data_IF_997507694509
#
_entry.id   IF_997507694509
#
_cell.length_a   1.000
_cell.length_b   1.000
_cell.length_c   1.000
_cell.angle_alpha   90.00
_cell.angle_beta   90.00
_cell.angle_gamma   90.00
#
_symmetry.space_group_name_H-M   'P 1'
#
loop_
_entity.id
_entity.type
_entity.pdbx_description
1 polymer ?
#
# COMPACT_ATOMS: atom_id res chain seq x y z
N UNK A 1 15.59 -59.33 31.79
CA UNK A 1 13.96 -59.46 31.04
C UNK A 1 14.11 -58.16 30.53
N UNK A 2 14.08 -58.47 29.05
CA UNK A 2 13.46 -56.80 28.86
C UNK A 2 12.08 -56.92 28.06
N UNK A 3 11.11 -56.03 28.91
CA UNK A 3 9.43 -55.83 28.88
C UNK A 3 9.62 -54.60 27.80
N UNK A 4 9.34 -54.77 26.55
CA UNK A 4 9.49 -54.26 25.68
C UNK A 4 7.78 -53.32 25.87
N UNK A 5 7.73 -52.25 26.87
CA UNK A 5 6.37 -51.56 25.91
C UNK A 5 5.80 -51.08 24.71
N UNK A 6 5.07 -52.12 24.25
CA UNK A 6 3.96 -51.68 23.04
C UNK A 6 3.65 -50.37 23.08
N UNK A 7 3.80 -49.12 22.43
CA UNK A 7 2.72 -48.26 22.78
C UNK A 7 1.99 -48.83 21.47
N UNK A 8 0.10 -49.08 21.62
CA UNK A 8 -1.01 -48.68 20.70
C UNK A 8 -1.04 -48.19 20.23
N UNK A 9 -0.44 -47.77 19.00
CA UNK A 9 -0.98 -46.69 18.28
C UNK A 9 -2.24 -46.97 17.42
N UNK A 10 -3.36 -46.00 18.01
CA UNK A 10 -4.63 -45.86 17.74
C UNK A 10 -4.77 -45.45 16.65
N UNK A 11 -5.12 -46.24 15.28
CA UNK A 11 -5.14 -45.36 13.64
C UNK A 11 -6.70 -44.51 13.82
N UNK A 12 -6.35 -43.56 13.46
CA UNK A 12 -7.89 -42.66 12.84
C UNK A 12 -8.73 -44.11 12.44
N UNK A 13 -10.16 -43.48 12.43
CA UNK A 13 -11.42 -44.39 11.43
C UNK A 13 -11.47 -43.49 10.42
N UNK A 14 -11.88 -43.65 8.90
CA UNK A 14 -12.11 -43.36 7.93
C UNK A 14 -13.72 -42.22 8.22
N UNK A 15 -14.32 -43.06 9.00
CA UNK A 15 -15.37 -42.43 9.37
C UNK A 15 -15.18 -40.35 9.89
N UNK A 16 -14.13 -40.68 11.01
CA UNK A 16 -14.16 -39.61 11.77
C UNK A 16 -13.47 -38.37 10.81
N UNK A 17 -12.56 -38.91 9.94
CA UNK A 17 -12.35 -38.16 8.82
C UNK A 17 -12.97 -37.44 7.97
N UNK A 18 -13.72 -38.04 7.26
CA UNK A 18 -14.88 -38.09 6.32
C UNK A 18 -15.93 -36.55 7.08
N UNK A 19 -16.09 -36.79 8.35
CA UNK A 19 -16.81 -35.64 9.13
C UNK A 19 -16.16 -34.35 9.54
N UNK A 20 -14.85 -34.43 9.60
CA UNK A 20 -13.85 -33.25 9.43
C UNK A 20 -13.91 -32.75 8.45
N UNK A 21 -13.88 -33.35 7.30
CA UNK A 21 -13.68 -32.53 5.64
C UNK A 21 -15.00 -32.12 5.59
N UNK A 22 -16.05 -32.66 5.70
CA UNK A 22 -17.44 -32.36 5.94
C UNK A 22 -17.55 -30.99 6.49
N UNK A 23 -17.49 -30.78 7.85
CA UNK A 23 -16.95 -29.34 8.43
C UNK A 23 -16.60 -28.28 7.72
N UNK A 24 -15.10 -29.02 7.72
CA UNK A 24 -14.15 -28.48 6.90
C UNK A 24 -14.85 -27.51 5.60
N UNK A 25 -15.62 -28.32 4.83
CA UNK A 25 -16.33 -27.86 3.68
C UNK A 25 -16.86 -26.38 3.48
N UNK A 26 -18.05 -27.13 4.44
CA UNK A 26 -19.02 -26.10 4.95
C UNK A 26 -18.82 -24.89 5.30
N UNK A 27 -17.32 -24.91 6.38
CA UNK A 27 -16.88 -23.42 6.70
C UNK A 27 -15.81 -22.78 5.99
N UNK A 28 -15.59 -23.33 4.74
CA UNK A 28 -14.91 -22.83 3.56
C UNK A 28 -15.64 -22.27 2.58
N UNK A 29 -16.96 -22.88 2.38
CA UNK A 29 -17.78 -22.12 1.77
C UNK A 29 -18.23 -20.55 1.67
N UNK A 30 -18.63 -20.53 3.04
CA UNK A 30 -18.92 -19.33 4.11
C UNK A 30 -17.62 -18.12 4.47
N UNK A 31 -16.60 -19.68 4.30
CA UNK A 31 -15.11 -18.58 4.92
C UNK A 31 -15.00 -17.23 3.83
N UNK A 32 -14.60 -17.97 2.91
CA UNK A 32 -13.60 -17.40 1.83
C UNK A 32 -14.58 -16.11 1.06
N UNK A 33 -15.85 -16.02 0.92
CA UNK A 33 -16.39 -15.16 0.45
C UNK A 33 -16.26 -13.24 1.50
N UNK A 34 -16.35 -14.20 2.98
CA UNK A 34 -16.56 -13.43 3.60
C UNK A 34 -14.62 -12.28 3.87
N UNK A 35 -14.12 -13.76 3.37
CA UNK A 35 -12.31 -13.21 4.09
C UNK A 35 -11.78 -12.39 2.85
N UNK A 36 -12.50 -12.78 1.42
CA UNK A 36 -12.40 -11.33 0.18
C UNK A 36 -13.17 -10.25 0.32
N UNK A 37 -13.93 -10.49 0.67
CA UNK A 37 -14.74 -8.52 1.48
C UNK A 37 -13.92 -8.04 2.43
N UNK A 38 -13.07 -8.26 3.63
CA UNK A 38 -12.82 -7.92 4.31
C UNK A 38 -11.37 -7.37 4.09
N UNK A 39 -10.66 -7.92 2.62
CA UNK A 39 -9.05 -7.75 2.65
C UNK A 39 -9.31 -7.04 1.06
N UNK A 40 -10.74 -6.98 0.61
CA UNK A 40 -10.86 -5.31 -0.28
C UNK A 40 -11.09 -4.02 0.60
N UNK A 41 -11.73 -4.50 1.37
CA UNK A 41 -11.64 -3.03 2.12
C UNK A 41 -10.78 -3.04 3.34
N UNK A 42 -9.80 -3.71 3.33
CA UNK A 42 -8.37 -3.30 4.14
C UNK A 42 -7.42 -2.85 2.94
N UNK A 43 -7.63 -3.39 1.98
CA UNK A 43 -6.70 -3.16 0.55
C UNK A 43 -7.39 -1.03 0.77
N UNK A 44 -8.21 -0.82 0.14
CA UNK A 44 -8.67 0.44 0.28
C UNK A 44 -8.45 1.14 1.90
N UNK A 45 -8.27 0.78 2.63
CA UNK A 45 -8.27 1.71 3.72
C UNK A 45 -6.85 1.92 3.75
N UNK A 46 -5.66 0.62 3.15
CA UNK A 46 -4.34 1.11 3.30
C UNK A 46 -3.88 2.08 2.65
N UNK A 47 -4.36 1.92 0.88
CA UNK A 47 -4.34 2.85 0.16
C UNK A 47 -4.51 4.66 0.79
N UNK A 48 -5.45 4.82 0.87
CA UNK A 48 -6.29 5.96 1.41
C UNK A 48 -5.36 6.13 3.03
N UNK A 49 -4.84 5.47 3.98
CA UNK A 49 -3.63 6.16 4.84
C UNK A 49 -2.50 5.69 4.22
N UNK A 50 -1.67 5.79 3.11
CA UNK A 50 -1.03 5.87 2.36
C UNK A 50 -0.81 7.26 1.64
N UNK A 51 -2.09 7.47 1.00
CA UNK A 51 -2.34 8.94 0.66
C UNK A 51 -2.10 9.93 1.49
N UNK A 52 -2.75 9.79 2.60
CA UNK A 52 -2.86 11.27 3.84
C UNK A 52 -1.27 11.25 4.16
N UNK A 53 -0.91 9.84 4.42
CA UNK A 53 0.75 9.89 5.09
C UNK A 53 1.72 10.81 3.69
N UNK A 54 1.67 10.41 2.45
CA UNK A 54 2.00 10.98 1.34
C UNK A 54 1.98 12.43 1.19
N UNK A 55 0.17 12.73 1.32
CA UNK A 55 0.18 14.45 1.71
C UNK A 55 0.51 15.31 2.34
N UNK A 56 0.41 14.69 3.85
CA UNK A 56 0.94 15.34 5.42
C UNK A 56 2.65 15.14 4.87
N UNK A 57 3.62 14.37 4.35
CA UNK A 57 4.82 14.39 4.61
C UNK A 57 5.01 14.94 3.69
N UNK A 58 4.67 15.31 2.21
CA UNK A 58 4.96 16.39 1.30
C UNK A 58 5.02 17.45 1.83
N UNK A 59 3.47 17.93 2.21
CA UNK A 59 3.48 19.17 3.18
C UNK A 59 4.50 19.78 4.28
N UNK A 60 4.99 19.06 5.10
CA UNK A 60 5.51 19.11 6.22
C UNK A 60 7.40 19.29 5.57
N UNK A 61 7.38 18.45 4.34
CA UNK A 61 8.64 18.73 4.04
C UNK A 61 8.76 19.94 3.35
N UNK A 62 8.34 19.70 2.71
CA UNK A 62 7.98 21.71 1.34
C UNK A 62 8.53 22.53 3.02
N UNK A 63 7.22 22.79 4.28
CA UNK A 63 7.22 23.82 4.58
C UNK A 63 8.88 24.09 5.64
N UNK A 64 9.15 23.22 5.98
CA UNK A 64 10.56 22.83 7.08
C UNK A 64 11.97 23.69 5.76
N UNK A 65 11.51 23.69 4.19
CA UNK A 65 12.05 24.52 2.89
C UNK A 65 11.59 25.77 3.21
N UNK A 66 10.55 26.33 2.91
CA UNK A 66 9.90 27.49 3.08
C UNK A 66 10.66 28.25 4.40
N UNK A 67 10.90 26.96 6.10
CA UNK A 67 11.02 28.02 6.85
C UNK A 67 12.69 28.20 7.14
N UNK A 68 13.20 28.05 6.08
CA UNK A 68 14.45 29.13 6.44
C UNK A 68 15.45 27.58 6.19
N UNK A 69 15.17 26.22 6.24
CA UNK A 69 16.16 24.86 6.06
C UNK A 69 17.12 24.74 4.31
N UNK A 70 18.30 25.02 4.41
CA UNK A 70 18.97 25.11 3.37
C UNK A 70 18.97 23.75 2.86
N UNK A 71 18.32 22.55 3.73
CA UNK A 71 18.28 21.10 3.17
C UNK A 71 17.20 20.16 4.00
N UNK A 72 16.91 18.95 3.64
CA UNK A 72 15.79 18.28 4.39
C UNK A 72 16.13 16.69 4.34
N UNK A 73 16.36 15.79 5.03
CA UNK A 73 16.29 14.35 4.79
C UNK A 73 15.17 13.79 4.42
N UNK A 74 15.51 12.96 3.36
CA UNK A 74 13.85 12.14 2.54
C UNK A 74 15.07 11.00 2.85
N UNK A 75 14.73 9.64 4.21
CA UNK A 75 15.06 8.06 4.46
C UNK A 75 16.59 8.64 4.54
N UNK A 76 17.56 7.57 4.13
CA UNK A 76 19.27 8.49 4.20
C UNK A 76 19.83 9.44 2.98
N UNK A 77 18.75 9.98 2.06
CA UNK A 77 19.26 10.93 1.38
C UNK A 77 19.00 12.39 1.75
N UNK A 78 20.24 13.24 1.64
CA UNK A 78 20.01 15.09 2.11
C UNK A 78 19.32 15.43 0.80
N UNK A 79 18.39 16.29 0.46
CA UNK A 79 17.62 17.15 -0.54
C UNK A 79 17.62 18.41 0.13
N UNK A 80 18.30 19.49 -1.25
CA UNK A 80 18.56 20.60 -0.93
C UNK A 80 17.21 21.43 -1.36
N UNK A 81 17.06 22.59 -0.75
CA UNK A 81 15.74 23.07 -0.51
C UNK A 81 15.81 24.18 -1.89
N UNK A 82 16.49 24.59 -2.77
CA UNK A 82 16.56 25.35 -3.78
C UNK A 82 16.02 24.43 -5.08
N UNK A 83 16.26 22.80 -4.99
CA UNK A 83 15.82 22.14 -6.20
C UNK A 83 14.83 22.32 -6.84
N UNK A 84 14.28 22.13 -8.02
CA UNK A 84 12.97 22.34 -8.94
C UNK A 84 12.22 21.84 -8.48
N UNK A 85 10.54 22.04 -8.73
CA UNK A 85 9.43 21.21 -8.03
C UNK A 85 9.55 20.01 -8.40
N UNK A 86 9.77 19.68 -10.12
CA UNK A 86 10.13 18.39 -10.72
C UNK A 86 10.49 17.30 -10.46
N UNK A 87 12.08 18.05 -9.58
CA UNK A 87 12.87 17.31 -8.52
C UNK A 87 12.50 16.72 -7.51
N UNK A 88 11.84 17.66 -6.63
CA UNK A 88 11.05 17.21 -5.80
C UNK A 88 9.98 16.09 -5.68
N UNK A 89 9.25 16.48 -6.82
CA UNK A 89 7.92 15.09 -7.26
C UNK A 89 8.94 13.57 -7.33
N UNK A 90 9.93 13.95 -8.17
CA UNK A 90 10.98 12.40 -8.34
C UNK A 90 11.69 12.33 -7.06
N UNK A 91 11.70 13.07 -6.32
CA UNK A 91 12.39 12.53 -4.56
C UNK A 91 11.33 12.13 -3.61
N UNK A 92 10.30 12.46 -3.74
CA UNK A 92 8.92 11.12 -3.39
C UNK A 92 8.83 10.67 -3.40
N UNK A 93 8.56 10.19 -5.15
CA UNK A 93 8.43 8.95 -5.67
C UNK A 93 9.43 7.97 -5.24
N UNK A 94 10.59 8.34 -5.53
CA UNK A 94 11.46 7.10 -4.96
C UNK A 94 11.78 7.41 -3.34
N UNK A 95 11.53 8.01 -2.75
CA UNK A 95 11.10 8.19 -0.92
C UNK A 95 10.11 6.90 -0.92
N UNK A 96 9.02 7.27 -1.20
CA UNK A 96 7.97 6.45 -1.14
C UNK A 96 8.03 5.32 -1.15
N UNK A 97 8.37 4.95 -2.46
CA UNK A 97 8.58 3.75 -3.10
C UNK A 97 9.88 2.98 -2.44
N UNK A 98 10.41 3.16 -0.81
CA UNK A 98 11.25 2.61 -0.60
C UNK A 98 10.20 2.63 1.04
N UNK A 99 9.61 3.33 1.70
CA UNK A 99 8.58 2.82 2.40
C UNK A 99 7.67 2.39 2.39
N UNK A 100 6.68 2.76 1.39
CA UNK A 100 5.34 2.03 1.64
C UNK A 100 5.46 0.73 0.10
N UNK A 101 4.62 0.41 0.44
CA UNK A 101 4.25 -1.17 -0.29
C UNK A 101 2.60 -0.85 -0.65
N UNK A 102 1.86 -0.90 -1.69
CA UNK A 102 0.59 -1.22 -2.97
C UNK A 102 0.01 -2.27 -1.65
N UNK A 103 -0.81 -2.30 -1.60
CA UNK A 103 -2.07 -3.10 -0.92
C UNK A 103 -2.61 -3.86 -1.60
N UNK A 104 -2.77 -3.87 -3.37
CA UNK A 104 -2.84 -4.28 -4.25
C UNK A 104 -1.85 -5.30 -5.03
N UNK A 105 -0.50 -4.91 -4.67
CA UNK A 105 0.34 -5.48 -4.68
C UNK A 105 1.51 -4.74 -5.65
N UNK A 106 2.55 -5.44 -5.84
CA UNK A 106 3.80 -4.72 -7.14
C UNK A 106 2.90 -4.63 -8.58
N UNK A 107 3.03 -3.14 -9.31
CA UNK A 107 2.74 -3.35 -10.70
C UNK A 107 3.61 -4.10 -11.02
N UNK A 108 2.67 -4.34 -12.04
CA UNK A 108 3.47 -6.02 -13.41
C UNK A 108 3.98 -5.01 -14.45
N UNK A 109 4.05 -3.78 -14.49
CA UNK A 109 4.57 -3.19 -15.24
C UNK A 109 6.25 -2.34 -15.26
N UNK A 110 6.31 -2.29 -13.94
CA UNK A 110 7.47 -1.32 -13.51
C UNK A 110 7.89 -1.46 -12.18
N UNK A 111 7.41 -2.65 -11.89
CA UNK A 111 7.63 -3.11 -10.53
C UNK A 111 7.60 -1.99 -9.15
N UNK A 112 6.62 -0.88 -9.60
CA UNK A 112 6.50 0.37 -8.66
C UNK A 112 6.21 0.08 -7.35
N UNK A 113 6.56 -0.01 -6.23
CA UNK A 113 6.00 -0.15 -5.03
C UNK A 113 4.39 0.52 -4.54
N UNK A 114 4.91 1.85 -4.66
CA UNK A 114 3.74 2.88 -3.64
C UNK A 114 3.09 4.36 -4.54
N UNK A 115 4.37 4.78 -5.16
CA UNK A 115 4.40 5.81 -5.89
C UNK A 115 4.80 5.63 -7.35
N UNK A 116 4.23 6.60 -8.72
CA UNK A 116 4.44 6.70 -9.88
C UNK A 116 4.64 7.93 -9.94
N UNK A 117 5.13 8.42 -11.26
CA UNK A 117 4.80 9.47 -12.04
C UNK A 117 3.62 10.25 -12.38
N UNK A 118 3.26 11.50 -12.45
CA UNK A 118 2.06 11.80 -12.62
C UNK A 118 1.49 11.15 -13.96
N UNK A 119 0.65 10.52 -13.92
CA UNK A 119 -0.39 10.04 -15.02
C UNK A 119 -1.25 9.17 -14.22
N UNK A 120 -2.20 9.16 -14.35
CA UNK A 120 -4.04 8.51 -13.79
C UNK A 120 -3.12 7.52 -12.87
N UNK A 121 -3.24 7.37 -11.50
CA UNK A 121 -2.42 6.35 -10.97
C UNK A 121 -3.42 5.01 -11.17
N UNK A 122 -2.58 3.84 -11.17
CA UNK A 122 -2.80 2.46 -11.00
C UNK A 122 -3.50 2.06 -9.67
N UNK A 123 -4.05 1.32 -9.38
CA UNK A 123 -4.68 0.49 -8.47
C UNK A 123 -3.49 0.71 -7.21
N UNK A 124 -4.16 1.15 -6.27
CA UNK A 124 -3.57 1.35 -4.97
C UNK A 124 -2.50 1.98 -5.03
N UNK A 125 -1.67 3.19 -5.94
CA UNK A 125 -0.78 4.07 -6.06
C UNK A 125 -1.19 5.35 -6.31
N UNK A 126 0.13 6.05 -5.52
CA UNK A 126 -0.14 7.42 -5.42
C UNK A 126 0.72 7.91 -6.53
N UNK A 127 0.12 8.70 -7.36
CA UNK A 127 0.36 9.75 -8.62
C UNK A 127 1.22 11.03 -8.19
N UNK A 128 2.92 11.38 -7.78
CA UNK A 128 3.10 12.35 -8.11
C UNK A 128 3.79 13.29 -8.90
N UNK A 129 3.43 14.33 -9.17
CA UNK A 129 3.92 15.06 -9.93
C UNK A 129 4.44 16.76 -9.62
N UNK A 130 4.87 17.52 -10.55
CA UNK A 130 4.84 18.67 -10.55
C UNK A 130 3.79 19.46 -11.52
N UNK A 131 3.27 20.86 -11.37
CA UNK A 131 2.66 21.64 -12.21
C UNK A 131 3.13 23.15 -11.44
N UNK A 132 3.80 23.76 -12.31
CA UNK A 132 5.05 24.88 -12.07
C UNK A 132 5.46 25.05 -10.75
N UNK A 133 5.23 25.69 -9.51
CA UNK A 133 5.57 25.53 -8.16
C UNK A 133 5.02 24.65 -7.24
N UNK A 134 4.04 24.10 -7.99
CA UNK A 134 2.79 22.60 -6.95
C UNK A 134 3.70 21.68 -6.73
N UNK A 135 3.42 20.66 -5.61
CA UNK A 135 3.53 18.98 -5.98
C UNK A 135 2.01 19.13 -6.60
N UNK A 136 1.43 17.81 -7.60
CA UNK A 136 0.52 17.22 -7.55
C UNK A 136 0.43 15.77 -7.15
N UNK A 137 -0.45 15.50 -6.08
CA UNK A 137 -0.83 14.39 -5.36
C UNK A 137 -2.41 13.75 -6.12
N UNK A 138 -2.53 12.58 -6.75
CA UNK A 138 -3.30 12.12 -6.44
C UNK A 138 -3.25 10.38 -6.27
N UNK A 139 -4.51 9.52 -5.24
CA UNK A 139 -4.79 8.16 -5.20
C UNK A 139 -5.13 7.23 -6.14
N UNK A 140 -4.95 6.14 -6.70
CA UNK A 140 -5.96 5.30 -6.91
C UNK A 140 -6.30 4.82 -5.60
N UNK A 141 -6.82 4.67 -5.07
CA UNK A 141 -7.47 3.73 -3.93
C UNK A 141 -7.87 2.52 -3.82
N UNK A 142 -8.55 2.46 -5.52
CA UNK A 142 -9.43 1.31 -6.00
C UNK A 142 -10.80 1.29 -5.07
N UNK A 143 -11.80 0.59 -5.13
CA UNK A 143 -13.35 0.10 -4.11
C UNK A 143 -13.22 -1.47 -3.78
N UNK A 144 -14.05 -1.46 -3.64
CA UNK A 144 -14.46 -3.29 -2.37
C UNK A 144 -15.00 -4.41 -3.91
N UNK A 145 -15.39 -3.79 -4.75
CA UNK A 145 -15.18 -4.57 -6.17
C UNK A 145 -13.93 -4.65 -7.06
N UNK A 146 -12.78 -4.22 -6.54
CA UNK A 146 -11.42 -4.48 -7.47
C UNK A 146 -11.51 -3.50 -8.51
N UNK A 147 -12.36 -2.88 -8.56
CA UNK A 147 -12.23 -1.24 -9.13
C UNK A 147 -11.16 0.10 -8.89
N UNK A 148 -11.42 1.11 -9.72
CA UNK A 148 -10.40 2.39 -9.82
C UNK A 148 -11.49 2.78 -8.53
N UNK A 149 -10.96 3.88 -7.62
CA UNK A 149 -11.61 4.98 -7.33
C UNK A 149 -10.28 5.79 -6.66
N UNK A 150 -10.29 7.17 -6.38
CA UNK A 150 -9.95 8.18 -6.44
C UNK A 150 -9.69 9.04 -5.50
N UNK A 151 -8.35 9.29 -4.90
CA UNK A 151 -8.64 10.84 -3.85
C UNK A 151 -7.80 11.99 -4.45
N UNK A 152 -7.79 12.64 -4.99
CA UNK A 152 -9.45 13.09 -5.03
C UNK A 152 -9.74 12.44 -5.80
N UNK A 153 -11.20 12.82 -6.23
CA UNK A 153 -12.53 11.74 -7.07
C UNK A 153 -12.52 12.80 -8.16
N UNK A 154 -11.77 14.55 -8.53
CA UNK A 154 -11.27 14.49 -9.42
C UNK A 154 -10.79 15.67 -9.08
N UNK A 155 -9.41 15.73 -10.27
CA UNK A 155 -8.45 16.80 -10.34
C UNK A 155 -7.20 16.28 -9.32
N UNK A 156 -6.47 17.32 -9.12
CA UNK A 156 -5.03 16.32 -7.96
C UNK A 156 -5.27 17.45 -6.83
N UNK A 157 -4.22 16.91 -5.77
CA UNK A 157 -4.33 17.72 -5.01
C UNK A 157 -2.94 18.26 -4.79
N UNK A 158 -3.07 19.89 -4.53
CA UNK A 158 -1.75 20.51 -5.13
C UNK A 158 -1.06 21.11 -3.60
N UNK A 159 0.06 21.08 -3.56
CA UNK A 159 1.01 21.58 -2.19
C UNK A 159 1.94 22.55 -3.36
N UNK A 160 2.08 23.59 -2.61
CA UNK A 160 2.38 25.20 -3.03
C UNK A 160 4.63 24.84 -2.71
N UNK A 161 5.27 24.37 -3.48
CA UNK A 161 7.05 24.83 -2.70
C UNK A 161 6.75 26.31 -2.68
N UNK A 162 7.26 27.07 -1.64
CA UNK A 162 7.93 28.26 -1.38
C UNK A 162 9.03 28.75 -1.89
#
# INVERSE_FOLDING_TARGET
MNTQFKLRIKGFTLIELLIVVAIIGILAGVGVPMYNGYMASAKVQSATTNHNNIKSFVAATLTKCSTGSSSVVLGSSTRYCNQSTANWASYFITYFNSINKNPYGKNVFNGTDSATSSGGPRLGLTGIGSSGNRIAIRTNIGNESGGSAFIPDSGWIYITKE
#
